data_IF_899125740878
#
_entry.id   IF_899125740878
#
_cell.length_a   1.000
_cell.length_b   1.000
_cell.length_c   1.000
_cell.angle_alpha   90.00
_cell.angle_beta   90.00
_cell.angle_gamma   90.00
#
_symmetry.space_group_name_H-M   'P 1'
#
loop_
_entity.id
_entity.type
_entity.pdbx_description
1 polymer ?
2 polymer ?
3 polymer ?
4 non-polymer ?
5 water ?
#
loop_
_entity_poly.entity_id
_entity_poly.type
_entity_poly.pdbx_seq_one_letter_code
_entity_poly.pdbx_strand_id
2 'polydeoxyribonucleotide' '(DG)(DG)(DG)(DA)(DA)(DT)(DG)(DG)(DC)(DA)(DG)(DT)(DA)(DT)(DT)(DC)(DA)(DT)(DC)(DC)(DA)(DC)(DA)(DA)(DT)(DG)' ?
3 'polydeoxyribonucleotide' '(DC)(DC)(DA)(DT)(DT)(DG)(DT)(DG)(DG)(DA)(DT)(DG)(DA)(DA)(DT)(DA)(DC)(DT)(DG)(DC)(DC)(DA)(DT)(DT)(DC)(DC)' ?
#
# COMPACT_ATOMS: atom_id res chain seq x y z
N UNK A 6 -6.98 2.88 -20.56
CA UNK A 6 -6.68 4.02 -19.71
C UNK A 6 -7.94 4.54 -19.01
N UNK A 7 -8.59 3.65 -18.29
CA UNK A 7 -9.81 3.98 -17.55
C UNK A 7 -9.48 4.78 -16.30
N UNK A 8 -10.50 5.02 -15.48
CA UNK A 8 -10.31 5.69 -14.19
C UNK A 8 -10.63 4.73 -13.06
N UNK A 9 -10.05 4.99 -11.89
CA UNK A 9 -10.16 4.07 -10.76
C UNK A 9 -11.25 4.50 -9.78
N UNK A 10 -11.99 3.52 -9.26
CA UNK A 10 -12.91 3.75 -8.15
C UNK A 10 -12.19 4.44 -7.00
N UNK A 11 -12.78 5.52 -6.47
CA UNK A 11 -12.12 6.37 -5.46
C UNK A 11 -11.71 5.61 -4.19
N UNK A 12 -12.53 4.67 -3.76
CA UNK A 12 -12.21 3.91 -2.55
C UNK A 12 -11.09 2.91 -2.79
N UNK A 13 -10.99 2.40 -4.01
CA UNK A 13 -9.87 1.55 -4.39
C UNK A 13 -8.60 2.38 -4.39
N UNK A 14 -8.72 3.60 -4.88
CA UNK A 14 -7.59 4.53 -4.93
C UNK A 14 -7.07 4.85 -3.54
N UNK A 15 -7.99 5.05 -2.60
CA UNK A 15 -7.62 5.32 -1.21
C UNK A 15 -6.95 4.09 -0.59
N UNK A 16 -7.45 2.91 -0.94
CA UNK A 16 -6.85 1.67 -0.46
C UNK A 16 -5.42 1.50 -0.95
N UNK A 17 -5.20 1.83 -2.22
CA UNK A 17 -3.88 1.71 -2.81
C UNK A 17 -2.93 2.78 -2.26
N UNK A 18 -3.47 3.95 -1.97
CA UNK A 18 -2.69 5.05 -1.39
C UNK A 18 -2.29 4.74 0.04
N UNK A 19 -3.22 4.15 0.81
CA UNK A 19 -2.92 3.67 2.14
C UNK A 19 -1.78 2.67 2.10
N UNK A 20 -1.70 1.92 1.00
CA UNK A 20 -0.69 0.90 0.82
C UNK A 20 0.66 1.50 0.38
N UNK A 21 0.64 2.35 -0.64
CA UNK A 21 1.89 2.78 -1.27
C UNK A 21 1.99 4.25 -1.65
N UNK A 22 1.14 5.09 -1.07
CA UNK A 22 1.26 6.51 -1.26
C UNK A 22 2.17 7.11 -0.21
N UNK A 23 2.58 8.36 -0.42
CA UNK A 23 3.44 9.03 0.55
C UNK A 23 3.23 10.54 0.55
N UNK A 24 2.93 11.10 1.72
CA UNK A 24 2.73 12.53 1.88
C UNK A 24 3.98 13.18 2.46
N UNK A 25 4.59 14.08 1.69
CA UNK A 25 5.86 14.66 2.09
C UNK A 25 5.87 16.17 2.24
N UNK A 26 6.62 16.63 3.23
CA UNK A 26 6.89 18.03 3.44
C UNK A 26 8.40 18.22 3.52
N UNK A 27 8.96 19.00 2.61
CA UNK A 27 10.41 19.07 2.50
C UNK A 27 10.95 20.49 2.61
N UNK A 28 11.89 20.66 3.53
CA UNK A 28 12.45 21.97 3.86
C UNK A 28 13.98 21.93 3.80
N UNK A 29 14.55 22.74 2.91
CA UNK A 29 16.00 22.82 2.78
C UNK A 29 16.48 24.28 2.79
N UNK A 30 17.66 24.51 3.35
CA UNK A 30 18.27 25.83 3.30
C UNK A 30 18.73 26.16 1.89
N UNK A 31 18.41 27.37 1.43
CA UNK A 31 18.73 27.78 0.08
C UNK A 31 20.13 28.39 -0.02
N UNK A 32 20.26 29.63 0.45
CA UNK A 32 21.52 30.35 0.37
C UNK A 32 22.38 30.16 1.61
N UNK A 37 17.04 31.93 2.24
CA UNK A 37 16.71 31.32 3.53
C UNK A 37 16.37 29.84 3.37
N UNK A 38 15.09 29.51 3.50
CA UNK A 38 14.63 28.14 3.36
C UNK A 38 13.66 27.98 2.20
N UNK A 39 13.80 26.88 1.46
CA UNK A 39 12.79 26.50 0.47
C UNK A 39 11.88 25.44 1.06
N UNK A 40 10.59 25.54 0.78
CA UNK A 40 9.62 24.60 1.32
C UNK A 40 8.76 24.02 0.21
N UNK A 41 8.69 22.69 0.17
CA UNK A 41 7.88 22.01 -0.83
C UNK A 41 6.95 20.99 -0.20
N UNK A 42 5.75 20.89 -0.77
CA UNK A 42 4.76 19.92 -0.35
C UNK A 42 4.52 18.95 -1.49
N UNK A 43 4.57 17.64 -1.22
CA UNK A 43 4.54 16.67 -2.30
C UNK A 43 3.88 15.34 -1.95
N UNK A 44 3.02 14.86 -2.84
CA UNK A 44 2.47 13.51 -2.76
C UNK A 44 3.14 12.64 -3.80
N UNK A 45 3.53 11.43 -3.40
CA UNK A 45 4.33 10.57 -4.27
C UNK A 45 3.94 9.11 -4.21
N UNK A 46 3.83 8.48 -5.39
CA UNK A 46 3.68 7.04 -5.49
C UNK A 46 4.79 6.47 -6.37
N UNK A 47 5.61 5.59 -5.81
CA UNK A 47 6.70 4.98 -6.56
C UNK A 47 6.45 3.48 -6.73
N UNK A 48 6.38 3.04 -7.98
CA UNK A 48 6.10 1.64 -8.30
C UNK A 48 7.12 1.05 -9.27
N UNK A 49 7.10 -0.26 -9.42
CA UNK A 49 7.91 -0.95 -10.42
C UNK A 49 7.36 -0.61 -11.81
N UNK A 50 8.24 -0.66 -12.82
CA UNK A 50 7.86 -0.34 -14.20
C UNK A 50 6.60 -1.05 -14.69
N UNK A 51 6.45 -2.31 -14.28
CA UNK A 51 5.36 -3.16 -14.76
C UNK A 51 3.98 -2.60 -14.43
N UNK A 52 3.90 -1.73 -13.43
CA UNK A 52 2.62 -1.17 -13.01
C UNK A 52 2.53 0.32 -13.29
N UNK A 53 3.06 0.74 -14.45
CA UNK A 53 2.97 2.13 -14.87
C UNK A 53 1.52 2.47 -15.21
N UNK A 54 0.76 1.47 -15.61
CA UNK A 54 -0.65 1.63 -15.97
C UNK A 54 -1.48 2.07 -14.78
N UNK A 55 -1.06 1.67 -13.58
CA UNK A 55 -1.73 2.09 -12.36
C UNK A 55 -1.60 3.60 -12.17
N UNK A 56 -0.38 4.10 -12.29
CA UNK A 56 -0.11 5.52 -12.14
C UNK A 56 -0.87 6.34 -13.17
N UNK A 57 -0.96 5.81 -14.39
CA UNK A 57 -1.68 6.48 -15.46
C UNK A 57 -3.19 6.53 -15.16
N UNK A 58 -3.70 5.46 -14.57
CA UNK A 58 -5.11 5.40 -14.19
C UNK A 58 -5.41 6.35 -13.02
N UNK A 59 -4.47 6.46 -12.09
CA UNK A 59 -4.61 7.40 -10.98
C UNK A 59 -4.57 8.83 -11.52
N UNK A 60 -3.66 9.05 -12.46
CA UNK A 60 -3.53 10.35 -13.11
C UNK A 60 -4.79 10.68 -13.89
N UNK A 61 -5.39 9.67 -14.50
CA UNK A 61 -6.61 9.84 -15.28
C UNK A 61 -7.81 10.13 -14.37
N UNK A 62 -7.69 9.76 -13.10
CA UNK A 62 -8.76 9.94 -12.14
C UNK A 62 -8.70 11.31 -11.48
N UNK A 63 -7.49 11.82 -11.28
CA UNK A 63 -7.29 13.09 -10.59
C UNK A 63 -6.99 14.23 -11.55
N UNK A 64 -6.50 13.89 -12.73
CA UNK A 64 -6.16 14.88 -13.76
C UNK A 64 -5.10 15.86 -13.25
N UNK A 65 -4.24 15.37 -12.36
CA UNK A 65 -3.12 16.15 -11.84
C UNK A 65 -1.88 15.25 -11.72
N UNK A 66 -0.72 15.86 -11.53
CA UNK A 66 0.49 15.11 -11.26
C UNK A 66 1.29 14.69 -12.49
N UNK A 67 2.59 14.52 -12.31
CA UNK A 67 3.48 14.09 -13.38
C UNK A 67 3.95 12.65 -13.16
N UNK A 68 4.17 11.93 -14.26
CA UNK A 68 4.69 10.57 -14.18
C UNK A 68 6.11 10.52 -14.72
N UNK A 69 7.03 10.04 -13.89
CA UNK A 69 8.46 10.11 -14.19
C UNK A 69 9.15 8.75 -14.06
N UNK A 70 10.13 8.50 -14.93
CA UNK A 70 11.01 7.35 -14.77
C UNK A 70 11.91 7.53 -13.56
N UNK A 71 11.81 6.61 -12.60
CA UNK A 71 12.62 6.67 -11.40
C UNK A 71 13.62 5.51 -11.38
N UNK A 72 14.82 5.76 -11.89
CA UNK A 72 15.83 4.71 -11.98
C UNK A 72 15.49 3.70 -13.06
N UNK A 73 16.21 2.59 -13.06
CA UNK A 73 16.08 1.60 -14.12
C UNK A 73 14.76 0.83 -14.09
N UNK A 74 14.26 0.53 -12.89
CA UNK A 74 13.12 -0.37 -12.76
C UNK A 74 11.91 0.21 -12.03
N UNK A 75 11.90 1.52 -11.80
CA UNK A 75 10.78 2.14 -11.09
C UNK A 75 10.22 3.37 -11.79
N UNK A 76 8.95 3.64 -11.54
CA UNK A 76 8.29 4.84 -12.04
C UNK A 76 7.53 5.53 -10.91
N UNK A 77 7.46 6.86 -10.96
CA UNK A 77 6.84 7.60 -9.88
C UNK A 77 5.78 8.59 -10.37
N UNK A 78 4.70 8.68 -9.60
CA UNK A 78 3.74 9.75 -9.78
C UNK A 78 4.01 10.84 -8.76
N UNK A 79 4.32 12.04 -9.24
CA UNK A 79 4.62 13.17 -8.36
C UNK A 79 3.57 14.26 -8.48
N UNK A 80 3.03 14.68 -7.33
CA UNK A 80 2.14 15.83 -7.29
C UNK A 80 2.76 16.89 -6.38
N UNK A 81 3.19 17.99 -6.96
CA UNK A 81 3.86 19.03 -6.19
C UNK A 81 3.22 20.40 -6.42
N UNK A 82 2.48 20.51 -7.52
CA UNK A 82 1.78 21.75 -7.86
C UNK A 82 0.76 22.08 -6.78
N UNK A 83 0.84 23.29 -6.23
CA UNK A 83 0.04 23.66 -5.07
C UNK A 83 -1.45 23.61 -5.33
N UNK A 84 -1.88 24.14 -6.49
CA UNK A 84 -3.28 24.10 -6.87
C UNK A 84 -3.75 22.67 -7.05
N UNK A 85 -2.85 21.81 -7.54
CA UNK A 85 -3.16 20.41 -7.79
C UNK A 85 -3.27 19.61 -6.49
N UNK A 86 -2.60 20.09 -5.44
CA UNK A 86 -2.65 19.42 -4.15
C UNK A 86 -4.03 19.55 -3.51
N UNK A 87 -4.78 20.57 -3.95
CA UNK A 87 -6.16 20.73 -3.52
C UNK A 87 -7.01 19.55 -3.97
N UNK A 88 -6.79 19.11 -5.20
CA UNK A 88 -7.48 17.96 -5.75
C UNK A 88 -7.28 16.72 -4.88
N UNK A 89 -6.03 16.51 -4.47
CA UNK A 89 -5.68 15.38 -3.62
C UNK A 89 -6.33 15.48 -2.25
N UNK A 90 -6.23 16.66 -1.63
CA UNK A 90 -6.81 16.88 -0.30
C UNK A 90 -8.31 16.62 -0.30
N UNK A 91 -8.99 17.07 -1.34
CA UNK A 91 -10.44 16.89 -1.44
C UNK A 91 -10.84 15.43 -1.61
N UNK A 92 -10.01 14.66 -2.31
CA UNK A 92 -10.27 13.24 -2.45
C UNK A 92 -10.21 12.53 -1.10
N UNK A 93 -9.16 12.82 -0.34
CA UNK A 93 -8.93 12.13 0.93
C UNK A 93 -9.80 12.68 2.05
N UNK A 94 -10.56 13.74 1.77
CA UNK A 94 -11.56 14.23 2.71
C UNK A 94 -12.86 13.47 2.50
N UNK A 95 -13.15 13.13 1.25
CA UNK A 95 -14.35 12.37 0.91
C UNK A 95 -14.12 10.87 1.11
N UNK A 96 -12.92 10.40 0.79
CA UNK A 96 -12.57 8.99 0.93
C UNK A 96 -11.29 8.83 1.75
N UNK A 97 -11.42 8.92 3.08
CA UNK A 97 -10.28 9.02 4.02
C UNK A 97 -9.44 7.75 4.16
N UNK A 98 -8.14 7.94 4.40
CA UNK A 98 -7.22 6.85 4.71
C UNK A 98 -7.58 6.23 6.06
N UNK A 99 -7.12 5.01 6.31
CA UNK A 99 -7.41 4.37 7.59
C UNK A 99 -6.18 3.76 8.28
N UNK A 100 -5.03 3.78 7.61
CA UNK A 100 -3.80 3.32 8.24
C UNK A 100 -3.16 4.48 9.01
N UNK A 101 -1.98 4.24 9.57
CA UNK A 101 -1.26 5.28 10.31
C UNK A 101 -0.84 6.42 9.39
N UNK A 102 -0.85 6.16 8.09
CA UNK A 102 -0.51 7.16 7.09
C UNK A 102 -1.49 8.32 7.12
N UNK A 103 -2.69 8.09 7.67
CA UNK A 103 -3.68 9.14 7.85
C UNK A 103 -3.12 10.28 8.69
N UNK A 104 -2.31 9.92 9.68
CA UNK A 104 -1.63 10.90 10.51
C UNK A 104 -0.69 11.77 9.69
N UNK A 105 0.02 11.16 8.75
CA UNK A 105 0.90 11.90 7.85
C UNK A 105 0.08 12.83 6.96
N UNK A 106 -1.07 12.35 6.53
CA UNK A 106 -1.97 13.16 5.72
C UNK A 106 -2.49 14.37 6.48
N UNK A 107 -2.87 14.17 7.75
CA UNK A 107 -3.36 15.26 8.59
C UNK A 107 -2.32 16.36 8.71
N UNK A 108 -1.08 15.97 8.99
CA UNK A 108 0.03 16.91 9.07
C UNK A 108 0.31 17.56 7.72
N UNK A 109 0.17 16.77 6.66
CA UNK A 109 0.29 17.26 5.30
C UNK A 109 -0.71 18.37 5.04
N UNK A 110 -1.94 18.16 5.54
CA UNK A 110 -3.01 19.13 5.40
C UNK A 110 -2.77 20.38 6.25
N UNK A 111 -2.25 20.17 7.46
CA UNK A 111 -1.95 21.28 8.35
C UNK A 111 -0.85 22.17 7.76
N UNK A 112 0.14 21.54 7.12
CA UNK A 112 1.22 22.28 6.47
C UNK A 112 0.69 23.03 5.25
N UNK A 113 -0.26 22.41 4.55
CA UNK A 113 -0.90 23.02 3.39
C UNK A 113 -1.59 24.33 3.78
N UNK A 114 -2.24 24.32 4.94
CA UNK A 114 -2.94 25.50 5.44
C UNK A 114 -1.98 26.64 5.71
N UNK A 115 -0.81 26.30 6.25
CA UNK A 115 0.23 27.29 6.54
C UNK A 115 0.71 27.98 5.27
N UNK A 116 0.90 27.19 4.22
CA UNK A 116 1.44 27.70 2.96
C UNK A 116 0.38 28.45 2.15
N UNK A 117 -0.89 28.13 2.38
CA UNK A 117 -1.98 28.79 1.69
C UNK A 117 -2.11 30.24 2.16
N UNK A 118 -1.73 30.49 3.40
CA UNK A 118 -1.71 31.83 3.96
C UNK A 118 -0.38 32.53 3.72
N UNK A 119 0.43 31.95 2.83
CA UNK A 119 1.74 32.48 2.46
C UNK A 119 2.66 32.66 3.68
N UNK A 120 2.38 31.92 4.74
CA UNK A 120 3.08 32.12 6.00
C UNK A 120 4.44 31.41 6.03
N UNK A 121 4.70 30.58 5.04
CA UNK A 121 5.99 29.89 4.94
C UNK A 121 7.09 30.83 4.46
N UNK A 122 6.72 32.05 4.09
CA UNK A 122 7.68 33.04 3.61
C UNK A 122 8.22 33.89 4.75
N UNK A 123 7.66 33.70 5.95
CA UNK A 123 8.14 34.38 7.14
C UNK A 123 8.77 33.40 8.10
N UNK A 124 9.63 33.90 9.00
CA UNK A 124 10.40 33.03 9.88
C UNK A 124 9.51 32.26 10.85
N UNK A 125 8.42 32.88 11.30
CA UNK A 125 7.49 32.22 12.22
C UNK A 125 6.78 31.03 11.57
N UNK A 126 6.54 31.13 10.27
CA UNK A 126 5.89 30.05 9.55
C UNK A 126 6.80 28.86 9.34
N UNK A 127 8.07 29.14 9.08
CA UNK A 127 9.07 28.09 8.94
C UNK A 127 9.16 27.23 10.20
N UNK A 128 9.15 27.89 11.35
CA UNK A 128 9.24 27.19 12.63
C UNK A 128 8.02 26.31 12.87
N UNK A 129 6.87 26.73 12.36
CA UNK A 129 5.66 25.92 12.44
C UNK A 129 5.76 24.69 11.54
N UNK A 130 6.28 24.90 10.33
CA UNK A 130 6.41 23.80 9.37
C UNK A 130 7.43 22.76 9.84
N UNK A 131 8.51 23.23 10.45
CA UNK A 131 9.52 22.32 11.00
C UNK A 131 8.91 21.43 12.08
N UNK A 132 8.08 22.04 12.91
CA UNK A 132 7.36 21.32 13.96
C UNK A 132 6.45 20.25 13.36
N UNK A 133 5.84 20.57 12.22
CA UNK A 133 4.96 19.64 11.54
C UNK A 133 5.77 18.51 10.91
N UNK A 134 6.83 18.86 10.20
CA UNK A 134 7.68 17.88 9.52
C UNK A 134 8.30 16.90 10.51
N UNK A 135 8.53 17.37 11.73
CA UNK A 135 9.13 16.53 12.77
C UNK A 135 8.28 15.30 13.04
N UNK A 136 6.96 15.43 12.88
CA UNK A 136 6.04 14.34 13.15
C UNK A 136 5.73 13.52 11.89
N UNK A 137 6.25 13.97 10.75
CA UNK A 137 5.96 13.32 9.48
C UNK A 137 7.02 12.32 9.06
N UNK A 138 6.57 11.11 8.68
CA UNK A 138 7.43 10.08 8.12
C UNK A 138 8.69 9.82 8.94
N UNK A 139 9.85 10.13 8.37
CA UNK A 139 11.12 9.90 9.05
C UNK A 139 11.58 11.09 9.88
N UNK A 140 10.79 12.15 9.88
CA UNK A 140 11.07 13.32 10.71
C UNK A 140 12.12 14.26 10.13
N UNK A 141 12.71 15.05 11.02
CA UNK A 141 13.64 16.10 10.62
C UNK A 141 14.99 15.57 10.13
N UNK A 142 15.61 16.34 9.24
CA UNK A 142 16.97 16.06 8.83
C UNK A 142 17.96 16.68 9.82
N UNK A 143 19.23 16.32 9.69
CA UNK A 143 20.26 16.84 10.59
C UNK A 143 20.59 18.29 10.31
N UNK A 144 20.31 18.76 9.10
CA UNK A 144 20.42 20.18 8.80
C UNK A 144 19.38 20.95 9.61
N UNK A 145 18.17 20.42 9.66
CA UNK A 145 17.09 21.04 10.41
C UNK A 145 17.30 20.86 11.91
N UNK A 146 17.85 19.71 12.30
CA UNK A 146 18.11 19.45 13.72
C UNK A 146 19.18 20.40 14.27
N UNK A 147 20.14 20.74 13.43
CA UNK A 147 21.20 21.65 13.82
C UNK A 147 20.70 23.10 13.84
N UNK A 148 19.92 23.45 12.84
CA UNK A 148 19.36 24.78 12.71
C UNK A 148 18.25 25.04 13.72
N UNK A 149 17.53 23.98 14.07
CA UNK A 149 16.49 24.07 15.09
C UNK A 149 16.71 23.03 16.17
N UNK A 150 17.69 23.27 17.06
CA UNK A 150 18.11 22.29 18.08
C UNK A 150 17.07 22.05 19.16
N UNK A 151 17.32 21.03 19.99
CA UNK A 151 16.38 20.64 21.03
C UNK A 151 15.52 19.48 20.58
N UNK A 152 14.72 18.95 21.50
CA UNK A 152 13.83 17.85 21.16
C UNK A 152 12.50 18.34 20.61
N UNK A 153 12.37 18.37 19.29
CA UNK A 153 11.10 18.67 18.66
C UNK A 153 10.23 17.42 18.69
N UNK A 154 9.01 17.57 19.18
CA UNK A 154 8.12 16.43 19.40
C UNK A 154 7.84 15.64 18.13
N UNK A 155 8.02 14.33 18.21
CA UNK A 155 7.71 13.42 17.11
C UNK A 155 6.37 12.74 17.35
N UNK A 156 5.84 12.90 18.56
CA UNK A 156 4.60 12.26 18.97
C UNK A 156 3.44 12.65 18.06
N UNK A 157 2.50 11.72 17.91
CA UNK A 157 1.39 11.89 16.99
C UNK A 157 0.20 11.06 17.46
N UNK A 158 -1.02 11.62 17.37
CA UNK A 158 -2.21 10.84 17.73
C UNK A 158 -2.32 9.57 16.90
N UNK A 159 -2.56 8.45 17.56
CA UNK A 159 -2.61 7.15 16.90
C UNK A 159 -3.94 6.95 16.18
N UNK A 160 -3.87 6.54 14.92
CA UNK A 160 -5.07 6.32 14.11
C UNK A 160 -5.66 4.94 14.38
N UNK A 161 -6.97 4.90 14.63
CA UNK A 161 -7.66 3.66 14.93
C UNK A 161 -9.00 3.58 14.23
N UNK A 162 -8.99 3.16 12.96
CA UNK A 162 -10.20 3.12 12.15
C UNK A 162 -10.44 1.73 11.55
N UNK A 163 -11.70 1.42 11.29
CA UNK A 163 -12.06 0.15 10.69
C UNK A 163 -12.02 0.21 9.17
N UNK A 164 -11.94 -0.96 8.54
CA UNK A 164 -12.02 -1.04 7.08
C UNK A 164 -13.37 -0.56 6.61
N UNK A 165 -13.40 0.53 5.84
CA UNK A 165 -14.65 1.16 5.39
C UNK A 165 -15.48 0.23 4.52
N UNK A 166 -14.84 -0.42 3.55
CA UNK A 166 -15.53 -1.34 2.64
C UNK A 166 -14.56 -2.23 1.87
N UNK A 167 -15.11 -3.10 1.03
CA UNK A 167 -14.28 -4.05 0.27
C UNK A 167 -13.56 -3.38 -0.90
N UNK A 168 -14.10 -2.26 -1.36
CA UNK A 168 -13.45 -1.49 -2.41
C UNK A 168 -12.11 -0.96 -1.91
N UNK A 169 -12.07 -0.55 -0.64
CA UNK A 169 -10.83 -0.12 -0.03
C UNK A 169 -9.87 -1.30 0.08
N UNK A 170 -10.40 -2.46 0.46
CA UNK A 170 -9.60 -3.65 0.67
C UNK A 170 -8.95 -4.12 -0.64
N UNK A 171 -9.68 -3.97 -1.74
CA UNK A 171 -9.18 -4.38 -3.04
C UNK A 171 -8.02 -3.48 -3.47
N UNK A 172 -8.09 -2.21 -3.11
CA UNK A 172 -7.02 -1.27 -3.40
C UNK A 172 -5.81 -1.53 -2.52
N UNK A 173 -6.06 -1.85 -1.26
CA UNK A 173 -5.00 -2.12 -0.30
C UNK A 173 -4.31 -3.46 -0.58
N UNK A 174 -5.09 -4.42 -1.04
CA UNK A 174 -4.56 -5.74 -1.38
C UNK A 174 -3.76 -5.67 -2.68
N UNK A 175 -4.16 -4.76 -3.57
CA UNK A 175 -3.44 -4.55 -4.83
C UNK A 175 -2.01 -4.08 -4.56
N UNK A 176 -1.80 -3.51 -3.38
CA UNK A 176 -0.49 -3.04 -2.98
C UNK A 176 0.25 -4.02 -2.08
N UNK A 177 -0.41 -4.47 -1.03
CA UNK A 177 0.26 -5.26 0.01
C UNK A 177 -0.05 -6.76 -0.05
N UNK A 178 -0.94 -7.16 -0.95
CA UNK A 178 -1.40 -8.53 -0.99
C UNK A 178 -0.47 -9.51 -1.69
N UNK A 179 -0.71 -10.80 -1.47
CA UNK A 179 0.05 -11.86 -2.13
C UNK A 179 -0.82 -13.09 -2.37
N UNK A 180 -0.90 -13.51 -3.62
CA UNK A 180 -1.61 -14.72 -3.99
C UNK A 180 -0.60 -15.77 -4.44
N UNK A 181 -0.41 -16.80 -3.61
CA UNK A 181 0.64 -17.77 -3.86
C UNK A 181 0.19 -19.19 -4.04
N UNK A 182 0.75 -19.85 -5.06
CA UNK A 182 0.58 -21.28 -5.24
C UNK A 182 1.82 -21.98 -4.70
N UNK A 183 1.65 -22.78 -3.66
CA UNK A 183 2.79 -23.41 -3.00
C UNK A 183 2.82 -24.92 -3.17
N UNK A 184 3.99 -25.45 -3.51
CA UNK A 184 4.18 -26.89 -3.64
C UNK A 184 4.81 -27.44 -2.38
N UNK A 185 4.07 -28.30 -1.69
CA UNK A 185 4.52 -28.84 -0.41
C UNK A 185 5.35 -30.11 -0.58
N UNK A 186 6.58 -30.06 -0.10
CA UNK A 186 7.44 -31.24 -0.08
C UNK A 186 7.30 -31.95 1.25
N UNK A 187 7.41 -33.28 1.23
CA UNK A 187 7.48 -34.09 2.44
C UNK A 187 8.85 -34.79 2.53
N UNK A 188 9.03 -35.64 3.54
CA UNK A 188 10.31 -36.26 3.82
C UNK A 188 10.44 -37.73 3.36
N UNK A 189 9.36 -38.50 3.44
CA UNK A 189 9.43 -39.93 3.09
C UNK A 189 9.09 -40.22 1.62
N UNK A 190 8.46 -39.26 0.96
CA UNK A 190 8.13 -39.41 -0.46
C UNK A 190 8.82 -38.34 -1.30
N UNK A 191 8.52 -38.32 -2.59
CA UNK A 191 9.07 -37.30 -3.49
C UNK A 191 7.96 -36.55 -4.22
N UNK A 192 6.74 -37.03 -4.09
CA UNK A 192 5.59 -36.35 -4.68
C UNK A 192 5.29 -35.07 -3.89
N UNK A 193 4.89 -34.03 -4.61
CA UNK A 193 4.56 -32.76 -3.97
C UNK A 193 3.05 -32.52 -3.99
N UNK A 194 2.59 -31.71 -3.05
CA UNK A 194 1.17 -31.34 -2.99
C UNK A 194 1.01 -29.84 -3.17
N UNK A 195 -0.16 -29.42 -3.61
CA UNK A 195 -0.43 -28.01 -3.85
C UNK A 195 -1.19 -27.39 -2.69
N UNK A 196 -0.76 -26.20 -2.28
CA UNK A 196 -1.48 -25.42 -1.28
C UNK A 196 -1.58 -23.98 -1.75
N UNK A 197 -2.77 -23.41 -1.65
CA UNK A 197 -2.98 -22.01 -1.99
C UNK A 197 -2.83 -21.13 -0.76
N UNK A 198 -2.21 -19.96 -0.93
CA UNK A 198 -2.02 -19.04 0.17
C UNK A 198 -2.37 -17.60 -0.20
N UNK A 199 -3.09 -16.94 0.70
CA UNK A 199 -3.30 -15.50 0.59
C UNK A 199 -2.65 -14.81 1.77
N UNK A 200 -1.82 -13.81 1.49
CA UNK A 200 -1.15 -13.08 2.55
C UNK A 200 -1.21 -11.57 2.37
N UNK A 201 -1.24 -10.87 3.49
CA UNK A 201 -1.11 -9.42 3.52
C UNK A 201 -0.05 -9.04 4.54
N UNK A 202 0.95 -8.30 4.10
CA UNK A 202 2.05 -7.89 4.98
C UNK A 202 1.92 -6.42 5.36
N UNK A 203 2.34 -6.09 6.57
CA UNK A 203 2.29 -4.72 7.06
C UNK A 203 3.12 -4.55 8.32
N UNK A 204 3.65 -3.34 8.53
CA UNK A 204 4.42 -3.03 9.71
C UNK A 204 3.57 -3.21 10.97
N UNK A 205 4.22 -3.47 12.10
CA UNK A 205 3.54 -3.72 13.37
C UNK A 205 2.68 -2.52 13.80
N UNK A 206 3.02 -1.33 13.32
CA UNK A 206 2.35 -0.10 13.74
C UNK A 206 0.85 -0.11 13.45
N UNK A 207 0.41 -0.95 12.52
CA UNK A 207 -1.01 -1.11 12.24
C UNK A 207 -1.51 -2.48 12.65
N UNK A 208 -1.17 -2.88 13.88
CA UNK A 208 -1.51 -4.19 14.39
C UNK A 208 -3.01 -4.37 14.56
N UNK A 209 -3.70 -3.30 14.97
CA UNK A 209 -5.14 -3.35 15.20
C UNK A 209 -5.92 -3.56 13.91
N UNK A 210 -5.48 -2.88 12.85
CA UNK A 210 -6.13 -3.03 11.55
C UNK A 210 -5.95 -4.44 11.00
N UNK A 211 -4.73 -4.96 11.12
CA UNK A 211 -4.41 -6.29 10.61
C UNK A 211 -5.22 -7.37 11.32
N UNK A 212 -5.33 -7.25 12.64
CA UNK A 212 -6.09 -8.20 13.44
C UNK A 212 -7.56 -8.24 13.03
N UNK A 213 -8.06 -7.09 12.57
CA UNK A 213 -9.47 -6.99 12.18
C UNK A 213 -9.76 -7.71 10.87
N UNK A 214 -8.72 -8.02 10.11
CA UNK A 214 -8.88 -8.75 8.85
C UNK A 214 -9.47 -10.13 9.09
N UNK A 215 -9.10 -10.75 10.21
CA UNK A 215 -9.62 -12.06 10.59
C UNK A 215 -11.14 -12.04 10.69
N UNK A 216 -11.66 -11.02 11.39
CA UNK A 216 -13.10 -10.87 11.56
C UNK A 216 -13.76 -10.37 10.28
N UNK A 217 -13.08 -9.46 9.59
CA UNK A 217 -13.64 -8.84 8.39
C UNK A 217 -13.80 -9.83 7.24
N UNK A 218 -12.87 -10.77 7.13
CA UNK A 218 -12.92 -11.76 6.06
C UNK A 218 -13.51 -13.08 6.55
N UNK A 219 -13.34 -13.37 7.84
CA UNK A 219 -13.91 -14.56 8.43
C UNK A 219 -12.96 -15.74 8.48
N UNK A 220 -11.66 -15.47 8.42
CA UNK A 220 -10.65 -16.52 8.40
C UNK A 220 -9.26 -15.98 8.68
N UNK A 221 -8.28 -16.88 8.69
CA UNK A 221 -6.88 -16.48 8.71
C UNK A 221 -6.25 -16.30 10.08
N UNK A 222 -4.94 -16.06 10.07
CA UNK A 222 -4.16 -15.85 11.28
C UNK A 222 -3.25 -14.64 11.12
N UNK A 223 -2.77 -14.13 12.24
CA UNK A 223 -1.77 -13.05 12.22
C UNK A 223 -0.46 -13.56 12.80
N UNK A 224 0.58 -13.58 11.96
CA UNK A 224 1.91 -13.98 12.42
C UNK A 224 2.86 -12.78 12.43
N UNK A 225 3.79 -12.78 13.38
CA UNK A 225 4.77 -11.70 13.49
C UNK A 225 6.18 -12.23 13.32
N UNK A 226 7.00 -11.49 12.58
CA UNK A 226 8.41 -11.81 12.44
C UNK A 226 9.25 -10.68 13.01
N UNK A 227 10.41 -11.01 13.56
CA UNK A 227 11.25 -10.01 14.20
C UNK A 227 12.73 -10.21 13.91
N UNK A 228 13.35 -9.21 13.29
CA UNK A 228 14.77 -9.24 12.97
C UNK A 228 15.48 -8.00 13.51
N UNK A 229 16.10 -8.15 14.68
CA UNK A 229 16.65 -7.02 15.44
C UNK A 229 15.55 -5.99 15.68
N UNK A 230 15.75 -4.77 15.19
CA UNK A 230 14.76 -3.72 15.38
C UNK A 230 13.75 -3.71 14.25
N UNK A 231 13.75 -4.76 13.43
CA UNK A 231 12.79 -4.91 12.35
C UNK A 231 11.70 -5.91 12.70
N UNK A 232 10.46 -5.52 12.47
CA UNK A 232 9.32 -6.40 12.72
C UNK A 232 8.16 -6.04 11.81
N UNK A 233 7.43 -7.06 11.36
CA UNK A 233 6.25 -6.84 10.53
C UNK A 233 5.22 -7.94 10.79
N UNK A 234 3.99 -7.70 10.34
CA UNK A 234 2.91 -8.65 10.54
C UNK A 234 2.48 -9.30 9.23
N UNK A 235 1.88 -10.48 9.34
CA UNK A 235 1.42 -11.21 8.17
C UNK A 235 0.04 -11.81 8.40
N UNK A 236 -0.97 -11.26 7.74
CA UNK A 236 -2.28 -11.90 7.71
C UNK A 236 -2.19 -13.06 6.72
N UNK A 237 -2.52 -14.27 7.17
CA UNK A 237 -2.25 -15.46 6.35
C UNK A 237 -3.40 -16.45 6.33
N UNK A 238 -3.79 -16.87 5.12
CA UNK A 238 -4.83 -17.88 4.95
C UNK A 238 -4.29 -19.05 4.11
N UNK A 239 -4.58 -20.27 4.55
CA UNK A 239 -4.12 -21.46 3.85
C UNK A 239 -5.23 -22.49 3.62
N UNK A 240 -6.15 -22.58 4.58
CA UNK A 240 -7.27 -23.51 4.51
C UNK A 240 -8.10 -23.26 3.24
N UNK A 241 -8.17 -24.25 2.37
CA UNK A 241 -8.73 -24.06 1.03
C UNK A 241 -10.20 -23.63 1.03
N UNK A 242 -10.98 -24.16 1.97
CA UNK A 242 -12.39 -23.81 2.05
C UNK A 242 -12.54 -22.30 2.25
N UNK A 243 -11.76 -21.75 3.17
CA UNK A 243 -11.79 -20.31 3.42
C UNK A 243 -11.30 -19.50 2.22
N UNK A 244 -10.27 -20.02 1.55
CA UNK A 244 -9.73 -19.34 0.38
C UNK A 244 -10.73 -19.40 -0.78
N UNK A 245 -11.41 -20.53 -0.92
CA UNK A 245 -12.38 -20.70 -1.99
C UNK A 245 -13.72 -20.01 -1.70
N UNK A 246 -14.10 -19.97 -0.43
CA UNK A 246 -15.41 -19.43 -0.04
C UNK A 246 -15.37 -17.98 0.42
N UNK A 247 -14.25 -17.53 1.00
CA UNK A 247 -14.23 -16.24 1.68
C UNK A 247 -13.24 -15.23 1.09
N UNK A 248 -12.25 -15.69 0.35
CA UNK A 248 -11.24 -14.79 -0.21
C UNK A 248 -11.48 -14.52 -1.70
N UNK A 249 -11.62 -15.58 -2.47
CA UNK A 249 -11.85 -15.46 -3.91
C UNK A 249 -13.16 -14.74 -4.27
N UNK A 250 -14.29 -15.05 -3.59
CA UNK A 250 -15.50 -14.30 -3.92
C UNK A 250 -15.36 -12.79 -3.68
N UNK A 251 -14.63 -12.41 -2.65
CA UNK A 251 -14.43 -11.00 -2.33
C UNK A 251 -13.75 -10.23 -3.46
N UNK A 252 -12.64 -10.78 -3.97
CA UNK A 252 -11.87 -10.08 -4.99
C UNK A 252 -12.41 -10.28 -6.40
N UNK A 253 -13.27 -11.28 -6.58
CA UNK A 253 -13.98 -11.43 -7.85
C UNK A 253 -15.02 -10.31 -7.98
N UNK A 254 -15.67 -10.00 -6.87
CA UNK A 254 -16.69 -8.95 -6.82
C UNK A 254 -16.08 -7.56 -6.80
N UNK A 255 -14.95 -7.43 -6.11
CA UNK A 255 -14.21 -6.18 -6.04
C UNK A 255 -12.86 -6.32 -6.72
N UNK A 256 -12.76 -5.83 -7.95
CA UNK A 256 -11.63 -6.10 -8.83
C UNK A 256 -10.32 -5.46 -8.38
N UNK A 257 -9.25 -6.25 -8.43
CA UNK A 257 -7.91 -5.75 -8.14
C UNK A 257 -7.38 -4.92 -9.30
N UNK A 258 -6.26 -4.26 -9.09
CA UNK A 258 -5.65 -3.44 -10.13
C UNK A 258 -4.17 -3.79 -10.30
N UNK A 259 -3.62 -3.45 -11.46
CA UNK A 259 -2.22 -3.70 -11.75
C UNK A 259 -1.93 -5.15 -12.10
N UNK A 260 -0.65 -5.49 -12.12
CA UNK A 260 -0.20 -6.84 -12.48
C UNK A 260 -0.74 -7.88 -11.50
N UNK A 261 -0.94 -7.48 -10.25
CA UNK A 261 -1.41 -8.41 -9.23
C UNK A 261 -2.81 -8.96 -9.54
N UNK A 262 -3.55 -8.26 -10.39
CA UNK A 262 -4.84 -8.76 -10.85
C UNK A 262 -4.65 -10.04 -11.67
N UNK A 263 -3.64 -10.04 -12.52
CA UNK A 263 -3.33 -11.19 -13.35
C UNK A 263 -2.89 -12.38 -12.49
N UNK A 264 -2.24 -12.09 -11.37
CA UNK A 264 -1.82 -13.12 -10.44
C UNK A 264 -3.03 -13.77 -9.79
N UNK A 265 -4.02 -12.94 -9.46
CA UNK A 265 -5.26 -13.42 -8.84
C UNK A 265 -6.06 -14.31 -9.79
N UNK A 266 -6.01 -13.99 -11.08
CA UNK A 266 -6.74 -14.76 -12.08
C UNK A 266 -6.13 -16.14 -12.27
N UNK A 267 -4.81 -16.21 -12.35
CA UNK A 267 -4.10 -17.48 -12.41
C UNK A 267 -4.31 -18.26 -11.12
N UNK A 268 -4.32 -17.52 -10.02
CA UNK A 268 -4.58 -18.07 -8.69
C UNK A 268 -5.92 -18.77 -8.65
N UNK A 269 -6.93 -18.17 -9.27
CA UNK A 269 -8.27 -18.72 -9.30
C UNK A 269 -8.37 -19.94 -10.22
N UNK A 270 -7.55 -19.97 -11.27
CA UNK A 270 -7.51 -21.12 -12.16
C UNK A 270 -7.08 -22.36 -11.38
N UNK A 271 -6.00 -22.22 -10.61
CA UNK A 271 -5.50 -23.30 -9.77
C UNK A 271 -6.56 -23.74 -8.76
N UNK A 272 -7.24 -22.76 -8.18
CA UNK A 272 -8.28 -23.02 -7.18
C UNK A 272 -9.42 -23.86 -7.74
N UNK A 273 -9.79 -23.59 -8.98
CA UNK A 273 -10.87 -24.32 -9.62
C UNK A 273 -10.46 -25.76 -9.88
N UNK A 274 -9.19 -25.96 -10.21
CA UNK A 274 -8.64 -27.29 -10.44
C UNK A 274 -8.61 -28.08 -9.13
N UNK A 275 -8.27 -27.41 -8.04
CA UNK A 275 -8.27 -28.03 -6.72
C UNK A 275 -9.70 -28.34 -6.28
N UNK A 276 -10.60 -27.41 -6.57
CA UNK A 276 -12.02 -27.57 -6.28
C UNK A 276 -12.59 -28.81 -6.97
N UNK A 277 -12.18 -29.02 -8.21
CA UNK A 277 -12.61 -30.18 -8.98
C UNK A 277 -11.69 -31.37 -8.74
N UNK A 278 -10.80 -31.23 -7.76
CA UNK A 278 -9.87 -32.28 -7.36
C UNK A 278 -9.01 -32.80 -8.51
N UNK A 279 -8.79 -31.96 -9.52
CA UNK A 279 -7.93 -32.31 -10.64
C UNK A 279 -6.45 -32.21 -10.26
N UNK A 280 -6.18 -31.67 -9.08
CA UNK A 280 -4.81 -31.50 -8.61
C UNK A 280 -4.24 -32.80 -8.07
N UNK A 281 -5.10 -33.78 -7.86
CA UNK A 281 -4.68 -35.09 -7.37
C UNK A 281 -4.40 -36.03 -8.53
N UNK A 282 -4.67 -35.54 -9.74
CA UNK A 282 -4.26 -36.24 -10.95
C UNK A 282 -2.88 -35.74 -11.34
N UNK A 283 -2.39 -36.14 -12.51
CA UNK A 283 -1.04 -35.75 -12.90
C UNK A 283 -1.05 -34.79 -14.08
N UNK A 284 -2.13 -34.80 -14.86
CA UNK A 284 -2.30 -33.81 -15.91
C UNK A 284 -2.65 -32.47 -15.25
N UNK A 285 -3.42 -32.55 -14.18
CA UNK A 285 -3.81 -31.38 -13.42
C UNK A 285 -2.66 -30.75 -12.66
N UNK A 286 -1.92 -31.56 -11.92
CA UNK A 286 -0.77 -31.09 -11.17
C UNK A 286 0.27 -30.48 -12.08
N UNK A 287 0.39 -31.02 -13.29
CA UNK A 287 1.32 -30.50 -14.28
C UNK A 287 0.91 -29.09 -14.73
N UNK A 288 -0.36 -28.91 -15.05
CA UNK A 288 -0.87 -27.61 -15.48
C UNK A 288 -0.70 -26.58 -14.36
N UNK A 289 -0.90 -27.02 -13.13
CA UNK A 289 -0.73 -26.14 -11.97
C UNK A 289 0.73 -25.73 -11.82
N UNK A 290 1.64 -26.68 -12.00
CA UNK A 290 3.06 -26.40 -11.91
C UNK A 290 3.51 -25.42 -12.99
N UNK A 291 2.83 -25.46 -14.14
CA UNK A 291 3.09 -24.49 -15.21
C UNK A 291 2.60 -23.11 -14.80
N UNK A 292 1.37 -23.03 -14.30
CA UNK A 292 0.77 -21.77 -13.88
C UNK A 292 1.59 -21.11 -12.78
N UNK A 293 2.14 -21.92 -11.89
CA UNK A 293 3.01 -21.43 -10.81
C UNK A 293 4.26 -20.76 -11.36
N UNK A 294 4.83 -21.35 -12.40
CA UNK A 294 6.07 -20.86 -13.00
C UNK A 294 5.94 -19.47 -13.63
N UNK A 295 4.72 -19.12 -14.05
CA UNK A 295 4.53 -17.88 -14.82
C UNK A 295 3.73 -16.81 -14.09
N UNK A 296 3.65 -16.91 -12.77
CA UNK A 296 2.96 -15.89 -11.98
C UNK A 296 3.88 -15.30 -10.92
N UNK A 297 3.48 -14.14 -10.38
CA UNK A 297 4.26 -13.40 -9.40
C UNK A 297 5.66 -13.05 -9.93
N UNK A 298 6.70 -13.51 -9.24
CA UNK A 298 8.07 -13.23 -9.67
C UNK A 298 8.41 -13.95 -10.97
N UNK A 299 7.63 -14.96 -11.32
CA UNK A 299 7.84 -15.73 -12.53
C UNK A 299 7.33 -15.04 -13.78
N UNK A 300 6.49 -14.03 -13.61
CA UNK A 300 5.95 -13.28 -14.74
C UNK A 300 6.93 -12.22 -15.22
#
# INVERSE_FOLDING_TARGET
MASSRRESINPWILTGFADAEGSFGLYIYNRNRGRIRYTTRLRFTITLHNKDKSILENIQSTWKVGIITNNGDNAVSLHVSRFEDLKVIIDHFEKYPLITQKLGDYKLFKQAFSVMENKEHLKENGIKELVRIKAKMNWGLTDELKKAFPGNISRERPLINKNIPNFKWLAGFTSGEGHFGVELIKNSRNSRVHVRLRFEIAQHVRDKNLMNSLITYLGCGYIYEQNYSERSWLRFSVSKFSDINDKIIPVFQENTLIGVKLEDFEDWCKVAKLIEEKKHLTESGLDEIKKIKLNMNKGR
#
